data_IF_381186675137
#
_entry.id   IF_381186675137
#
_cell.length_a   1.000
_cell.length_b   1.000
_cell.length_c   1.000
_cell.angle_alpha   90.00
_cell.angle_beta   90.00
_cell.angle_gamma   90.00
#
_symmetry.space_group_name_H-M   'P 1'
#
loop_
_entity.id
_entity.type
_entity.pdbx_description
1 polymer ?
#
# COMPACT_ATOMS: atom_id res chain seq x y z
N UNK A 1 8.18 -5.16 13.50
CA UNK A 1 9.93 -5.43 13.96
C UNK A 1 10.71 -5.20 13.19
N UNK A 2 11.72 -4.66 13.60
CA UNK A 2 12.80 -3.93 12.97
C UNK A 2 14.27 -4.60 13.31
N UNK A 3 14.80 -5.68 12.54
CA UNK A 3 16.60 -6.20 13.31
C UNK A 3 17.00 -5.57 12.08
N UNK A 4 18.57 -5.27 12.70
CA UNK A 4 19.82 -4.58 11.72
C UNK A 4 20.98 -5.73 12.17
N UNK A 5 21.77 -6.46 11.45
CA UNK A 5 23.01 -7.44 11.72
C UNK A 5 24.00 -6.80 10.71
N UNK A 6 24.70 -5.95 11.15
CA UNK A 6 25.31 -5.46 9.86
C UNK A 6 24.88 -4.74 8.97
N UNK A 7 25.30 -4.74 7.83
CA UNK A 7 24.69 -4.38 6.25
C UNK A 7 23.64 -4.83 6.10
N UNK A 8 22.75 -6.00 6.46
CA UNK A 8 21.51 -6.73 6.47
C UNK A 8 20.52 -6.42 7.20
N UNK A 9 19.51 -6.12 6.96
CA UNK A 9 18.12 -5.09 8.13
C UNK A 9 17.22 -6.03 7.58
N UNK A 10 16.33 -6.70 8.32
CA UNK A 10 14.50 -7.39 8.47
C UNK A 10 13.44 -6.02 9.00
N UNK A 11 12.65 -6.34 8.04
CA UNK A 11 11.46 -5.31 8.82
C UNK A 11 10.01 -5.99 8.38
N UNK A 12 9.37 -5.95 9.47
CA UNK A 12 8.24 -6.62 9.29
C UNK A 12 6.77 -5.41 9.96
N UNK A 13 6.19 -5.13 8.62
CA UNK A 13 5.26 -3.91 8.28
C UNK A 13 3.82 -4.60 7.78
N UNK A 14 2.78 -4.31 8.30
CA UNK A 14 1.28 -4.61 8.08
C UNK A 14 0.96 -3.63 6.83
N UNK A 15 0.21 -3.74 6.14
CA UNK A 15 -0.36 -2.99 5.40
C UNK A 15 -2.00 -3.74 4.90
N UNK A 16 -2.90 -2.34 4.91
CA UNK A 16 -3.99 -1.97 4.26
C UNK A 16 -3.99 -1.29 3.34
N UNK A 17 -4.27 -1.45 1.72
CA UNK A 17 -4.42 -0.91 0.68
C UNK A 17 -6.06 -0.54 0.07
N UNK A 18 -6.06 0.62 0.24
CA UNK A 18 -7.45 1.15 -0.46
C UNK A 18 -7.44 2.02 -2.04
N UNK A 19 -8.30 1.69 -2.62
CA UNK A 19 -8.77 1.70 -3.85
C UNK A 19 -9.41 2.96 -3.22
N UNK A 20 -9.07 4.32 -3.98
CA UNK A 20 -9.72 5.93 -4.05
C UNK A 20 -9.75 5.68 -5.06
N UNK A 21 -11.43 6.52 -5.10
CA UNK A 21 -11.80 6.95 -6.66
C UNK A 21 -12.87 8.33 -6.21
N UNK A 22 -12.29 9.01 -7.08
CA UNK A 22 -12.88 10.24 -6.99
C UNK A 22 -14.60 10.54 -7.87
N UNK A 23 -15.33 11.37 -7.16
CA UNK A 23 -16.48 11.45 -8.03
C UNK A 23 -16.10 12.36 -9.57
N UNK A 24 -16.90 12.48 -10.24
CA UNK A 24 -16.82 13.12 -11.43
C UNK A 24 -17.35 14.49 -11.27
N UNK A 25 -16.47 15.63 -11.24
CA UNK A 25 -16.98 17.00 -10.60
C UNK A 25 -18.40 16.88 -11.42
N UNK A 26 -19.33 17.74 -11.46
CA UNK A 26 -20.39 18.55 -11.99
C UNK A 26 -19.98 19.39 -13.21
N UNK A 27 -20.66 19.44 -13.97
CA UNK A 27 -20.12 20.88 -15.13
C UNK A 27 -20.23 22.19 -14.85
N UNK A 28 -21.68 22.32 -13.58
CA UNK A 28 -21.77 23.73 -13.15
C UNK A 28 -21.44 23.85 -11.62
N UNK A 29 -20.28 22.43 -11.06
CA UNK A 29 -20.07 22.72 -9.86
C UNK A 29 -20.25 21.87 -8.66
N UNK A 30 -20.48 21.87 -7.54
CA UNK A 30 -20.98 20.83 -6.83
C UNK A 30 -21.97 21.84 -6.01
N UNK A 31 -22.98 20.89 -6.13
CA UNK A 31 -24.07 21.68 -5.76
C UNK A 31 -23.72 22.34 -4.34
N UNK A 32 -25.08 23.72 -3.67
CA UNK A 32 -24.76 24.53 -2.38
C UNK A 32 -24.79 23.21 -1.20
N UNK A 33 -23.69 23.40 -0.32
CA UNK A 33 -23.70 22.89 0.38
C UNK A 33 -23.14 21.38 0.58
N UNK A 34 -22.71 20.93 -0.54
CA UNK A 34 -22.06 19.73 -0.73
C UNK A 34 -20.50 19.88 0.09
N UNK A 35 -20.61 19.00 1.30
CA UNK A 35 -19.34 18.87 2.24
C UNK A 35 -18.32 17.86 2.04
N UNK A 36 -17.09 17.66 2.48
CA UNK A 36 -16.25 16.32 2.41
C UNK A 36 -15.89 15.85 1.29
N UNK A 37 -15.70 14.43 1.62
CA UNK A 37 -15.10 13.91 0.05
C UNK A 37 -16.60 13.25 -0.97
N UNK A 38 -16.08 13.76 -2.29
CA UNK A 38 -17.08 13.37 -3.27
C UNK A 38 -16.16 12.23 -3.97
N UNK A 39 -16.96 10.44 -3.47
CA UNK A 39 -15.97 9.98 -4.48
C UNK A 39 -16.30 8.94 -2.92
N UNK A 40 -15.32 7.70 -3.01
CA UNK A 40 -15.33 6.22 -2.16
C UNK A 40 -14.06 5.82 -2.21
N UNK A 41 -13.42 5.54 -0.68
CA UNK A 41 -12.66 5.21 -0.10
C UNK A 41 -12.65 3.44 0.50
N UNK A 42 -12.29 2.29 -0.29
CA UNK A 42 -12.56 0.71 0.10
C UNK A 42 -11.12 0.17 0.55
N UNK A 43 -10.89 -0.03 1.11
CA UNK A 43 -10.22 -1.32 1.49
C UNK A 43 -10.29 -2.56 0.60
N UNK A 44 -8.99 -2.81 -0.27
CA UNK A 44 -9.32 -3.57 -0.87
C UNK A 44 -8.00 -4.66 -0.79
N UNK A 45 -6.83 -4.68 0.22
CA UNK A 45 -6.18 -5.77 0.15
C UNK A 45 -5.70 -5.10 1.86
N UNK A 46 -5.44 -6.56 2.63
CA UNK A 46 -4.45 -6.44 3.82
C UNK A 46 -3.27 -7.56 3.98
N UNK A 47 -2.64 -7.53 4.98
CA UNK A 47 -1.60 -8.28 5.17
C UNK A 47 -0.36 -7.98 5.81
N UNK A 48 0.93 -8.56 5.30
CA UNK A 48 2.21 -8.19 5.70
C UNK A 48 3.18 -8.31 4.89
N UNK A 49 3.89 -7.25 5.16
CA UNK A 49 5.34 -6.87 3.88
C UNK A 49 6.74 -7.77 5.02
N UNK A 50 7.22 -8.55 4.64
CA UNK A 50 8.36 -8.70 5.24
C UNK A 50 9.98 -8.56 4.28
N UNK A 51 10.23 -7.29 4.09
CA UNK A 51 11.40 -7.26 3.34
C UNK A 51 12.45 -7.78 3.81
N UNK A 52 13.85 -8.10 3.32
CA UNK A 52 15.26 -7.88 3.80
C UNK A 52 15.56 -6.74 3.04
N UNK A 53 16.80 -6.38 3.42
CA UNK A 53 17.09 -4.94 2.93
C UNK A 53 19.01 -5.24 3.10
N UNK A 54 19.50 -4.68 2.31
CA UNK A 54 20.96 -4.72 2.44
C UNK A 54 21.58 -3.91 2.00
N UNK A 55 22.59 -3.06 2.88
CA UNK A 55 23.80 -1.64 2.61
C UNK A 55 24.24 -1.45 1.82
N UNK A 56 23.87 -0.85 0.40
CA UNK A 56 25.05 -0.60 -0.54
C UNK A 56 25.56 0.98 -0.73
N UNK A 57 26.41 1.12 -0.53
CA UNK A 57 27.03 2.41 -0.68
C UNK A 57 26.27 3.62 0.37
N UNK A 58 25.93 3.27 1.65
CA UNK A 58 26.02 3.62 2.76
C UNK A 58 23.96 3.81 2.70
N UNK A 59 23.04 3.26 1.76
CA UNK A 59 21.90 3.38 1.74
C UNK A 59 20.76 1.83 1.99
N UNK A 60 19.91 1.54 2.52
CA UNK A 60 19.35 0.38 2.71
C UNK A 60 18.65 0.00 1.32
N UNK A 61 18.77 -0.93 0.69
CA UNK A 61 18.14 -1.24 -0.14
C UNK A 61 17.33 -2.60 -0.48
N UNK A 62 16.21 -3.01 -0.94
CA UNK A 62 15.60 -4.54 -0.60
C UNK A 62 15.82 -5.00 -1.50
N UNK A 63 16.39 -6.31 -1.00
CA UNK A 63 17.51 -7.31 -1.75
C UNK A 63 15.95 -8.22 -1.52
N UNK A 64 15.16 -8.79 -1.01
CA UNK A 64 13.86 -9.35 -1.45
C UNK A 64 12.45 -8.61 -0.40
N UNK A 65 11.17 -8.70 -1.12
CA UNK A 65 10.57 -8.34 -0.70
C UNK A 65 9.39 -9.74 -0.90
N UNK A 66 8.84 -9.90 0.25
CA UNK A 66 7.83 -10.64 0.61
C UNK A 66 6.67 -9.92 0.98
N UNK A 67 5.76 -10.43 0.55
CA UNK A 67 4.09 -10.26 0.69
C UNK A 67 3.17 -11.21 1.50
N UNK A 68 2.53 -11.72 2.60
CA UNK A 68 1.79 -12.20 2.45
C UNK A 68 0.25 -11.56 2.61
N UNK A 69 -0.68 -11.97 1.74
CA UNK A 69 -2.03 -11.39 1.78
C UNK A 69 -2.69 -12.21 2.60
N UNK A 70 -3.74 -11.58 3.09
CA UNK A 70 -5.12 -11.86 4.11
C UNK A 70 -5.96 -12.64 2.93
N UNK A 71 -5.89 -12.06 1.59
CA UNK A 71 -7.41 -12.31 1.06
C UNK A 71 -6.74 -13.21 0.11
N UNK A 72 -7.34 -13.85 -0.82
CA UNK A 72 -7.04 -14.64 -2.24
C UNK A 72 -7.17 -13.77 -3.31
N UNK A 73 -5.93 -13.56 -4.03
CA UNK A 73 -5.46 -12.73 -5.15
C UNK A 73 -6.44 -13.80 -6.34
N UNK A 74 -7.58 -12.94 -6.83
CA UNK A 74 -7.85 -13.56 -8.68
C UNK A 74 -7.16 -13.04 -9.59
N UNK A 75 -6.50 -13.52 -9.92
CA UNK A 75 -5.69 -13.07 -11.18
C UNK A 75 -6.43 -13.70 -12.65
N UNK A 76 -6.81 -12.50 -13.72
CA UNK A 76 -7.65 -13.02 -14.34
C UNK A 76 -6.91 -14.16 -15.50
N UNK A 77 -7.63 -14.71 -16.10
CA UNK A 77 -7.05 -16.08 -17.40
C UNK A 77 -6.65 -14.83 -18.41
N UNK A 78 -5.68 -15.38 -18.99
CA UNK A 78 -4.70 -14.83 -20.04
C UNK A 78 -5.73 -15.10 -21.40
#
# INVERSE_FOLDING_TARGET
MISITGDEAEMDARFIRFDSVGAEQPENGWPTGTVGLQGSVTPTESGYYKPTLHKINGEWKMSTHRIYHDLTLAVPEK
#
